data_IF_042935867810
#
_entry.id   IF_042935867810
#
_cell.length_a   1.000
_cell.length_b   1.000
_cell.length_c   1.000
_cell.angle_alpha   90.00
_cell.angle_beta   90.00
_cell.angle_gamma   90.00
#
_symmetry.space_group_name_H-M   'P 1'
#
loop_
_entity.id
_entity.type
_entity.pdbx_description
1 polymer ?
#
# COMPACT_ATOMS: atom_id res chain seq x y z
N UNK A 1 -13.92 8.50 25.45
CA UNK A 1 -14.97 9.34 25.12
C UNK A 1 -15.94 9.02 26.08
N UNK A 2 -15.57 8.90 27.52
CA UNK A 2 -16.44 9.11 28.98
C UNK A 2 -15.79 10.20 29.50
N UNK A 3 -15.04 10.98 29.18
CA UNK A 3 -14.07 12.08 30.22
C UNK A 3 -14.67 13.20 30.59
N UNK A 4 -15.53 13.24 29.34
CA UNK A 4 -15.88 15.24 28.87
C UNK A 4 -17.00 16.22 29.40
N UNK A 5 -17.77 14.78 30.31
CA UNK A 5 -19.41 14.99 30.71
C UNK A 5 -19.16 15.65 32.10
N UNK A 6 -17.99 15.77 33.08
CA UNK A 6 -18.16 16.06 34.35
C UNK A 6 -18.29 17.77 34.40
N UNK A 7 -18.40 18.03 34.20
CA UNK A 7 -18.57 19.95 34.86
C UNK A 7 -19.38 20.38 34.56
N UNK A 8 -21.11 19.62 34.39
CA UNK A 8 -21.73 20.95 34.33
C UNK A 8 -22.89 20.85 35.17
N UNK A 9 -22.85 21.01 36.50
CA UNK A 9 -23.52 21.44 37.78
C UNK A 9 -23.07 22.54 38.32
N UNK A 10 -23.82 23.90 38.09
CA UNK A 10 -24.24 24.53 38.91
C UNK A 10 -25.08 25.67 38.48
N UNK A 11 -26.24 26.39 39.19
CA UNK A 11 -26.70 27.44 38.80
C UNK A 11 -28.40 27.50 37.99
N UNK A 12 -29.28 26.95 38.59
CA UNK A 12 -30.56 27.97 38.64
C UNK A 12 -31.20 27.92 39.93
N UNK A 13 -31.56 28.87 40.21
CA UNK A 13 -32.41 29.31 41.42
C UNK A 13 -33.34 30.12 41.21
N UNK A 14 -34.95 29.68 41.03
CA UNK A 14 -35.73 30.72 41.35
C UNK A 14 -37.39 30.43 41.13
N UNK A 15 -38.12 30.58 42.52
CA UNK A 15 -39.87 29.48 41.85
C UNK A 15 -40.60 30.11 41.10
N UNK A 16 -41.84 29.41 40.10
CA UNK A 16 -42.69 30.04 39.95
C UNK A 16 -43.28 28.86 39.59
N UNK A 17 -44.54 28.18 38.89
CA UNK A 17 -44.86 26.78 38.49
C UNK A 17 -44.44 26.63 37.28
N UNK A 18 -43.64 27.10 36.51
CA UNK A 18 -42.63 26.83 35.78
C UNK A 18 -41.67 25.63 36.32
N UNK A 19 -41.47 26.05 37.39
CA UNK A 19 -40.64 24.72 38.57
C UNK A 19 -40.90 23.45 38.62
N UNK A 20 -41.63 23.09 38.58
CA UNK A 20 -42.23 21.70 38.35
C UNK A 20 -42.49 20.96 36.92
N UNK A 21 -42.50 21.86 36.46
CA UNK A 21 -42.38 21.76 34.73
C UNK A 21 -40.76 21.91 34.23
N UNK A 22 -40.02 22.27 34.73
CA UNK A 22 -38.69 22.46 34.59
C UNK A 22 -37.92 21.08 35.60
N UNK A 23 -38.17 21.00 36.60
CA UNK A 23 -37.74 19.94 37.81
C UNK A 23 -38.15 18.50 36.83
N UNK A 24 -39.61 18.24 36.31
CA UNK A 24 -39.65 17.19 35.30
C UNK A 24 -38.72 17.22 33.83
N UNK A 25 -37.93 18.31 33.18
CA UNK A 25 -37.51 18.38 32.78
C UNK A 25 -36.00 17.86 32.91
N UNK A 26 -35.56 18.37 33.68
CA UNK A 26 -34.23 17.76 34.55
C UNK A 26 -33.94 16.93 34.61
N UNK A 27 -35.11 15.39 35.42
CA UNK A 27 -34.71 14.18 35.87
C UNK A 27 -34.69 13.43 34.40
N UNK A 28 -36.11 14.10 34.06
CA UNK A 28 -36.26 13.30 31.97
C UNK A 28 -34.76 13.12 31.76
N UNK A 29 -33.77 14.42 31.82
CA UNK A 29 -32.33 14.79 30.84
C UNK A 29 -31.97 13.80 31.55
N UNK A 30 -31.38 13.72 32.95
CA UNK A 30 -30.68 12.80 34.10
C UNK A 30 -30.75 11.62 33.49
N UNK A 31 -32.07 11.10 33.73
CA UNK A 31 -32.39 9.73 32.93
C UNK A 31 -31.90 9.06 31.77
N UNK A 32 -32.00 10.32 30.65
CA UNK A 32 -31.40 9.85 29.30
C UNK A 32 -29.39 9.61 29.81
N UNK A 33 -29.10 10.60 30.51
CA UNK A 33 -27.81 10.60 30.55
C UNK A 33 -27.12 8.93 31.09
N UNK A 34 -28.14 8.77 32.20
CA UNK A 34 -27.57 7.36 32.93
C UNK A 34 -27.96 6.46 31.84
N UNK A 35 -28.84 6.57 31.04
CA UNK A 35 -28.95 5.48 29.74
C UNK A 35 -27.88 5.65 28.73
N UNK A 36 -27.75 6.30 28.70
CA UNK A 36 -26.34 6.71 28.13
C UNK A 36 -25.34 6.17 28.58
N UNK A 37 -24.87 6.51 30.01
CA UNK A 37 -23.53 6.26 30.15
C UNK A 37 -23.88 4.82 30.58
N UNK A 38 -24.47 4.07 30.27
CA UNK A 38 -24.91 2.82 30.93
C UNK A 38 -25.31 1.63 29.50
N UNK A 39 -24.81 2.71 28.38
CA UNK A 39 -24.63 1.86 27.20
C UNK A 39 -25.81 1.63 26.07
N UNK A 40 -27.36 1.89 27.15
CA UNK A 40 -28.61 2.29 26.51
C UNK A 40 -29.03 2.80 25.56
N UNK A 41 -28.42 3.07 24.29
CA UNK A 41 -28.54 3.84 23.40
C UNK A 41 -29.72 3.90 22.96
N UNK A 42 -30.17 2.96 22.33
CA UNK A 42 -31.94 3.52 21.76
C UNK A 42 -33.01 3.73 22.68
N UNK A 43 -32.69 3.33 24.25
CA UNK A 43 -34.01 4.17 25.75
C UNK A 43 -33.19 5.39 25.53
N UNK A 44 -32.02 5.54 25.66
CA UNK A 44 -31.96 7.04 25.71
C UNK A 44 -32.37 8.06 24.53
N UNK A 45 -32.04 7.60 23.19
CA UNK A 45 -32.40 8.42 22.15
C UNK A 45 -34.24 8.49 22.16
N UNK A 46 -34.79 7.37 22.99
CA UNK A 46 -36.17 7.81 22.65
C UNK A 46 -37.00 8.67 23.59
N UNK A 47 -36.09 8.73 24.60
CA UNK A 47 -35.90 9.61 26.16
C UNK A 47 -35.63 10.72 25.31
N UNK A 48 -34.52 11.47 24.68
CA UNK A 48 -33.83 12.48 24.24
C UNK A 48 -35.41 13.22 23.45
N UNK A 49 -35.62 12.36 22.41
CA UNK A 49 -36.46 12.67 21.11
C UNK A 49 -37.87 12.56 21.64
N UNK A 50 -38.25 12.75 22.64
CA UNK A 50 -39.23 13.56 23.81
C UNK A 50 -38.93 14.90 24.09
N UNK A 51 -37.35 14.76 24.67
CA UNK A 51 -37.34 16.32 25.41
C UNK A 51 -37.02 16.94 24.20
N UNK A 52 -36.19 17.18 23.14
CA UNK A 52 -36.34 17.87 22.08
C UNK A 52 -37.36 18.12 21.24
N UNK A 53 -38.60 17.68 21.41
CA UNK A 53 -39.47 18.06 21.52
C UNK A 53 -40.23 19.26 21.97
N UNK A 54 -40.24 18.98 23.36
CA UNK A 54 -40.50 19.97 24.19
C UNK A 54 -39.15 21.28 24.74
N UNK A 55 -37.64 20.62 24.19
CA UNK A 55 -37.23 22.22 24.16
C UNK A 55 -36.10 22.06 23.20
N UNK A 56 -36.29 22.10 22.18
CA UNK A 56 -36.10 22.08 20.74
C UNK A 56 -34.32 23.05 20.81
N UNK A 57 -34.38 24.06 21.83
CA UNK A 57 -32.93 25.14 21.70
C UNK A 57 -32.60 24.57 22.73
N UNK A 58 -32.59 23.49 23.54
CA UNK A 58 -31.35 22.84 24.91
C UNK A 58 -30.10 23.02 24.08
N UNK A 59 -29.02 23.55 24.43
CA UNK A 59 -28.06 23.05 23.93
C UNK A 59 -27.62 21.05 24.38
N UNK A 60 -27.80 21.21 25.66
CA UNK A 60 -27.52 20.23 26.01
C UNK A 60 -28.09 18.55 25.56
N UNK A 61 -29.67 18.75 25.73
CA UNK A 61 -30.21 17.52 24.81
C UNK A 61 -29.97 17.56 23.72
N UNK A 62 -29.69 18.53 22.06
CA UNK A 62 -29.21 18.57 21.09
C UNK A 62 -27.91 17.74 21.14
N UNK A 63 -26.83 18.19 22.35
CA UNK A 63 -25.53 17.65 22.03
C UNK A 63 -25.93 15.88 22.59
N UNK A 64 -26.48 16.17 23.24
CA UNK A 64 -26.49 14.39 23.99
C UNK A 64 -27.58 13.40 22.92
N UNK A 65 -28.53 14.41 22.40
CA UNK A 65 -28.87 13.48 20.95
C UNK A 65 -27.83 13.10 20.06
N UNK A 66 -27.32 13.64 19.66
CA UNK A 66 -25.99 13.85 18.63
C UNK A 66 -24.98 12.63 19.06
N UNK A 67 -24.81 12.59 20.06
CA UNK A 67 -23.54 11.61 20.90
C UNK A 67 -24.51 10.14 20.50
N UNK A 68 -25.88 10.73 21.01
CA UNK A 68 -26.32 9.01 21.58
C UNK A 68 -26.59 8.33 20.03
N UNK A 69 -27.00 9.00 19.09
CA UNK A 69 -27.14 8.46 17.49
C UNK A 69 -25.92 8.26 16.86
N UNK A 70 -24.72 9.09 17.45
CA UNK A 70 -23.10 8.56 16.69
C UNK A 70 -22.95 7.44 17.76
N UNK A 71 -22.68 7.17 18.66
CA UNK A 71 -22.76 5.88 19.18
C UNK A 71 -23.58 4.56 18.92
N UNK A 72 -25.00 5.02 17.91
CA UNK A 72 -25.45 3.91 16.95
C UNK A 72 -25.04 4.15 15.69
N UNK A 73 -23.66 4.46 15.43
CA UNK A 73 -23.78 4.36 14.13
C UNK A 73 -24.50 5.11 13.05
N UNK A 74 -25.89 6.16 13.87
CA UNK A 74 -26.61 6.89 12.80
C UNK A 74 -26.34 8.03 12.49
N UNK A 75 -24.58 8.20 11.85
CA UNK A 75 -24.48 9.17 11.96
C UNK A 75 -25.04 10.60 10.90
N UNK A 76 -25.72 10.34 10.15
CA UNK A 76 -26.53 11.43 9.57
C UNK A 76 -27.64 12.20 10.32
N UNK A 77 -27.73 11.68 11.66
CA UNK A 77 -29.19 11.71 12.28
C UNK A 77 -28.24 12.38 13.35
N UNK A 78 -26.74 12.16 13.92
CA UNK A 78 -26.01 12.44 14.68
C UNK A 78 -25.60 14.27 14.15
N UNK A 79 -24.79 14.46 13.20
CA UNK A 79 -24.77 15.66 12.48
C UNK A 79 -25.59 16.99 12.43
N UNK A 80 -26.89 16.26 12.34
CA UNK A 80 -28.29 16.96 12.38
C UNK A 80 -27.97 17.66 14.15
N UNK A 81 -28.20 17.02 15.00
CA UNK A 81 -28.16 17.65 15.87
C UNK A 81 -27.11 18.23 16.63
N UNK A 82 -25.92 17.40 16.68
CA UNK A 82 -24.49 18.46 16.69
C UNK A 82 -24.33 19.13 16.21
N UNK A 83 -24.90 19.68 15.27
CA UNK A 83 -25.10 20.91 14.04
C UNK A 83 -25.53 21.99 14.80
N UNK A 84 -27.07 21.87 15.69
CA UNK A 84 -27.73 22.39 16.29
C UNK A 84 -27.05 22.81 17.10
N UNK A 85 -26.46 21.80 17.91
CA UNK A 85 -25.75 21.81 19.28
C UNK A 85 -24.74 23.08 19.38
N UNK A 86 -23.89 23.27 18.00
CA UNK A 86 -22.95 23.88 17.89
C UNK A 86 -23.42 25.65 17.40
N UNK A 87 -24.42 25.34 16.44
CA UNK A 87 -25.34 26.56 15.88
C UNK A 87 -25.99 27.51 17.35
N UNK A 88 -26.59 26.65 18.98
CA UNK A 88 -26.26 27.08 20.07
C UNK A 88 -25.81 27.70 21.12
N UNK A 89 -24.84 26.57 20.71
CA UNK A 89 -23.25 27.12 21.58
C UNK A 89 -22.34 26.93 20.93
N UNK A 90 -22.12 28.81 20.34
CA UNK A 90 -20.91 28.52 19.11
C UNK A 90 -19.69 28.39 19.88
N UNK A 91 -19.38 28.40 21.12
CA UNK A 91 -18.20 29.02 21.76
C UNK A 91 -17.87 27.20 22.52
N UNK A 92 -18.53 26.30 22.38
CA UNK A 92 -18.69 25.15 23.13
C UNK A 92 -17.54 24.04 21.79
N UNK A 93 -16.33 24.18 22.43
CA UNK A 93 -14.92 23.39 22.29
C UNK A 93 -15.01 22.03 22.01
N UNK A 94 -16.11 21.01 23.06
CA UNK A 94 -16.47 20.00 23.14
C UNK A 94 -17.53 19.60 21.83
N UNK A 95 -18.64 20.78 21.62
CA UNK A 95 -19.53 19.97 20.77
C UNK A 95 -18.88 20.37 19.26
N UNK A 96 -18.54 21.42 18.97
CA UNK A 96 -17.31 21.69 17.47
C UNK A 96 -16.74 20.40 17.83
N UNK A 97 -15.92 19.77 18.57
CA UNK A 97 -14.86 18.11 18.42
C UNK A 97 -15.85 16.97 18.05
N UNK A 98 -16.98 16.83 19.25
CA UNK A 98 -18.17 15.98 18.57
C UNK A 98 -18.80 16.35 17.17
N UNK A 99 -19.30 17.45 16.72
CA UNK A 99 -19.64 17.41 15.26
C UNK A 99 -18.08 16.99 14.13
N UNK A 100 -17.78 17.61 14.93
CA UNK A 100 -16.36 17.21 14.12
C UNK A 100 -16.15 15.65 13.52
N UNK A 101 -16.06 14.86 14.39
CA UNK A 101 -15.55 13.64 15.02
C UNK A 101 -16.79 12.84 14.05
N UNK A 102 -18.28 13.53 14.21
CA UNK A 102 -18.99 12.55 13.34
C UNK A 102 -18.90 13.14 11.68
N UNK A 103 -18.49 14.12 11.42
CA UNK A 103 -18.46 14.77 10.09
C UNK A 103 -17.33 13.82 9.48
N UNK A 104 -16.11 13.26 10.25
CA UNK A 104 -14.58 12.85 10.04
C UNK A 104 -15.45 11.49 9.81
N UNK A 105 -16.02 10.40 10.57
CA UNK A 105 -16.93 9.18 10.38
C UNK A 105 -17.52 9.41 8.99
N UNK A 106 -18.13 10.58 8.38
CA UNK A 106 -18.80 10.54 7.31
C UNK A 106 -17.88 10.78 5.91
N UNK A 107 -16.97 10.80 6.35
CA UNK A 107 -16.16 10.85 5.02
C UNK A 107 -15.92 12.83 4.68
N UNK A 108 -16.38 13.30 5.65
CA UNK A 108 -16.03 14.80 5.07
C UNK A 108 -15.24 15.85 5.71
N UNK A 109 -13.92 14.81 5.49
CA UNK A 109 -12.85 15.32 6.37
C UNK A 109 -12.52 17.02 6.12
N UNK A 110 -12.88 17.63 4.97
CA UNK A 110 -13.22 19.41 4.81
C UNK A 110 -13.65 20.19 6.03
N UNK A 111 -15.03 19.57 6.52
CA UNK A 111 -15.64 20.21 6.95
C UNK A 111 -15.16 19.76 8.78
N UNK A 112 -15.07 18.49 8.50
CA UNK A 112 -14.02 17.86 10.19
C UNK A 112 -13.39 18.61 10.38
N UNK A 113 -11.92 19.25 9.75
CA UNK A 113 -11.25 20.07 10.13
C UNK A 113 -11.22 21.10 10.12
N UNK A 114 -12.87 22.13 9.63
CA UNK A 114 -12.73 23.43 9.82
C UNK A 114 -13.33 23.41 11.11
N UNK A 115 -14.65 22.13 11.46
CA UNK A 115 -15.24 22.39 13.05
C UNK A 115 -13.57 22.10 14.29
N UNK A 116 -13.07 21.08 13.71
CA UNK A 116 -11.43 20.50 14.73
C UNK A 116 -10.70 22.21 14.99
N UNK A 117 -10.56 22.78 13.78
CA UNK A 117 -9.74 24.23 14.13
C UNK A 117 -10.52 25.19 14.67
N UNK A 118 -11.39 25.39 14.84
CA UNK A 118 -12.07 26.54 15.63
C UNK A 118 -12.53 25.96 17.50
N UNK A 119 -12.41 24.09 17.59
CA UNK A 119 -12.79 24.12 18.60
C UNK A 119 -10.77 23.80 19.40
N UNK A 120 -10.00 23.85 18.37
CA UNK A 120 -8.33 23.96 19.29
C UNK A 120 -8.71 25.44 19.37
N UNK A 121 -8.96 26.53 18.56
CA UNK A 121 -8.80 27.71 18.67
C UNK A 121 -9.52 28.39 20.29
N UNK A 122 -10.37 27.68 20.35
CA UNK A 122 -11.26 27.69 21.96
C UNK A 122 -10.57 27.18 23.21
N UNK A 123 -10.48 25.96 22.89
CA UNK A 123 -9.51 25.39 23.72
C UNK A 123 -7.83 24.62 22.98
N UNK A 124 -6.58 25.46 23.03
CA UNK A 124 -5.60 24.91 22.86
C UNK A 124 -5.41 24.00 23.45
N UNK A 125 -5.68 23.55 24.50
CA UNK A 125 -4.84 23.33 25.35
C UNK A 125 -5.70 21.38 25.51
N UNK A 126 -6.49 21.28 25.00
CA UNK A 126 -6.97 19.39 24.77
C UNK A 126 -6.25 19.13 24.25
N UNK A 127 -5.95 17.84 24.33
CA UNK A 127 -5.22 16.56 24.22
C UNK A 127 -6.47 16.16 22.80
N UNK A 128 -7.56 16.10 22.58
CA UNK A 128 -8.24 14.95 22.46
C UNK A 128 -8.56 15.53 20.57
N UNK A 129 -8.65 16.96 20.96
CA UNK A 129 -9.15 18.39 19.53
C UNK A 129 -7.46 18.29 18.83
N UNK A 130 -6.37 18.39 19.46
CA UNK A 130 -5.69 18.15 18.89
C UNK A 130 -5.04 17.22 17.85
N UNK A 131 -5.31 16.23 18.84
CA UNK A 131 -4.83 14.75 17.83
C UNK A 131 -5.62 14.10 17.38
N UNK A 132 -7.12 14.69 17.24
CA UNK A 132 -8.44 14.65 15.95
C UNK A 132 -8.00 15.54 15.00
N UNK A 133 -7.67 16.99 15.45
CA UNK A 133 -7.32 17.78 14.19
C UNK A 133 -6.09 17.33 13.53
N UNK A 134 -4.78 16.59 13.91
CA UNK A 134 -3.92 16.11 12.95
C UNK A 134 -4.36 14.72 12.64
N UNK A 135 -4.99 13.87 13.45
CA UNK A 135 -5.55 12.52 12.21
C UNK A 135 -6.32 12.73 10.60
N UNK A 136 -7.14 14.21 11.38
CA UNK A 136 -8.09 14.93 9.97
C UNK A 136 -7.27 15.39 9.24
N UNK A 137 -6.05 15.88 9.52
CA UNK A 137 -4.97 16.46 8.65
C UNK A 137 -4.19 15.01 7.89
N UNK A 138 -3.87 14.32 8.50
CA UNK A 138 -2.60 12.88 8.24
C UNK A 138 -4.15 12.09 6.89
N UNK A 139 -5.33 12.35 7.71
CA UNK A 139 -6.40 11.36 6.22
C UNK A 139 -6.57 12.52 5.37
N UNK A 140 -6.68 13.36 5.02
CA UNK A 140 -6.14 14.42 4.18
C UNK A 140 -5.17 14.65 3.23
N UNK A 141 -4.32 13.89 3.63
CA UNK A 141 -2.93 14.08 2.77
C UNK A 141 -1.79 15.32 3.30
N UNK A 142 -2.53 15.87 3.84
CA UNK A 142 -1.53 17.21 4.67
C UNK A 142 -1.00 17.29 5.75
N UNK A 143 0.12 15.97 5.67
CA UNK A 143 1.51 15.61 6.92
C UNK A 143 2.24 16.63 7.46
N UNK A 144 2.37 17.39 6.93
CA UNK A 144 2.90 18.86 7.32
C UNK A 144 2.42 19.96 8.06
N UNK A 145 0.96 19.69 7.82
CA UNK A 145 -0.05 20.66 8.47
C UNK A 145 -0.37 19.51 9.78
N UNK A 146 -0.21 18.76 10.00
CA UNK A 146 -0.56 17.67 10.72
C UNK A 146 0.15 17.98 11.82
N UNK A 147 1.55 17.52 11.58
CA UNK A 147 2.67 17.46 13.06
C UNK A 147 2.57 18.27 13.97
N UNK A 148 2.28 20.23 14.06
CA UNK A 148 2.33 21.19 14.93
C UNK A 148 1.14 20.32 15.64
N UNK A 149 -0.03 19.77 15.26
CA UNK A 149 -1.15 19.40 16.79
C UNK A 149 -0.63 18.51 17.13
N UNK A 150 0.05 17.24 16.48
CA UNK A 150 0.38 15.69 16.58
C UNK A 150 1.13 16.28 17.82
N UNK A 151 2.47 17.10 17.59
CA UNK A 151 3.32 17.84 18.56
C UNK A 151 2.52 18.38 19.71
N UNK A 152 1.66 19.15 19.46
CA UNK A 152 1.27 19.60 20.62
C UNK A 152 0.57 18.71 21.57
N UNK A 153 -0.63 17.31 20.67
CA UNK A 153 -1.11 16.46 21.43
C UNK A 153 -0.42 16.20 22.36
N UNK A 154 1.12 15.80 21.84
CA UNK A 154 2.36 14.96 22.16
C UNK A 154 2.55 15.55 23.86
N UNK A 155 2.90 16.91 23.90
CA UNK A 155 3.26 17.69 24.57
C UNK A 155 2.01 17.47 26.14
N UNK A 156 0.92 17.51 25.63
CA UNK A 156 -0.19 17.57 26.79
C UNK A 156 0.13 15.81 27.29
N UNK A 157 -0.12 14.94 26.41
CA UNK A 157 -0.21 13.65 27.22
C UNK A 157 0.68 12.74 26.56
N UNK A 158 2.07 12.71 26.57
CA UNK A 158 3.05 12.67 26.47
C UNK A 158 3.15 10.78 26.43
N UNK A 159 2.28 10.49 27.24
CA UNK A 159 2.13 9.26 27.12
C UNK A 159 0.66 8.08 26.20
N UNK A 160 0.41 9.18 25.44
CA UNK A 160 -0.91 8.64 24.65
C UNK A 160 0.28 7.35 23.79
N UNK A 161 0.17 6.36 23.15
CA UNK A 161 0.54 5.64 22.18
C UNK A 161 -0.03 5.80 20.82
N UNK A 162 -1.24 6.09 20.59
CA UNK A 162 -1.75 6.32 19.50
C UNK A 162 -1.38 7.82 19.04
N UNK A 163 -0.93 8.76 19.56
CA UNK A 163 -0.35 10.22 19.42
C UNK A 163 0.81 9.78 18.98
N UNK A 164 1.64 9.15 19.57
CA UNK A 164 2.87 8.86 19.51
C UNK A 164 3.32 8.13 18.39
N UNK A 165 2.47 7.32 17.70
CA UNK A 165 2.47 6.47 16.56
C UNK A 165 2.25 7.26 15.29
N UNK A 166 1.01 8.12 15.38
CA UNK A 166 0.70 9.34 14.42
C UNK A 166 1.59 10.06 14.14
N UNK A 167 2.51 11.25 15.54
CA UNK A 167 3.27 11.97 15.09
C UNK A 167 4.43 11.12 14.74
N UNK A 168 4.92 9.83 14.87
CA UNK A 168 6.18 9.56 14.37
C UNK A 168 5.64 8.86 12.74
N UNK A 169 5.08 8.30 12.88
CA UNK A 169 4.90 8.62 10.86
C UNK A 169 4.36 9.18 10.27
N UNK A 170 3.91 10.85 11.03
CA UNK A 170 3.88 12.22 10.51
C UNK A 170 5.58 12.26 9.97
N UNK A 171 6.32 12.51 10.94
CA UNK A 171 7.71 12.66 11.18
C UNK A 171 8.33 11.87 9.98
N UNK A 172 8.48 10.83 9.74
CA UNK A 172 8.63 9.75 8.65
C UNK A 172 8.18 10.00 7.39
N UNK A 173 7.00 10.73 7.46
CA UNK A 173 6.63 11.29 6.01
C UNK A 173 7.15 12.38 5.51
N UNK A 174 7.81 13.85 6.35
CA UNK A 174 7.97 14.60 6.23
C UNK A 174 9.61 14.89 6.43
N UNK A 175 10.35 13.61 6.50
CA UNK A 175 11.49 13.53 6.23
C UNK A 175 12.49 14.10 8.16
N UNK A 176 11.60 14.55 9.07
CA UNK A 176 11.74 14.48 10.17
C UNK A 176 12.41 13.20 10.93
N UNK A 177 13.53 12.20 10.12
CA UNK A 177 13.80 11.19 10.83
C UNK A 177 14.35 10.87 12.04
N UNK A 178 14.87 11.99 12.46
CA UNK A 178 15.63 12.24 13.75
C UNK A 178 14.55 12.08 15.08
N UNK A 179 13.64 12.89 15.02
CA UNK A 179 12.93 12.98 15.71
C UNK A 179 11.85 12.23 16.08
N UNK A 180 11.58 11.43 14.86
CA UNK A 180 10.50 9.95 14.47
C UNK A 180 11.33 8.83 15.20
N UNK A 181 12.48 8.36 15.23
CA UNK A 181 14.11 7.67 15.49
C UNK A 181 13.22 7.93 17.02
N UNK A 182 13.57 9.07 17.77
CA UNK A 182 13.93 9.45 19.32
C UNK A 182 12.02 9.03 19.50
N UNK A 183 11.42 9.12 19.04
CA UNK A 183 9.83 9.22 19.58
C UNK A 183 9.51 7.49 19.61
N UNK A 184 9.88 7.43 18.89
CA UNK A 184 9.34 5.45 18.46
C UNK A 184 10.30 4.72 19.12
N UNK A 185 11.41 5.08 19.82
CA UNK A 185 12.32 4.64 20.74
C UNK A 185 11.82 4.59 22.23
N UNK A 186 10.87 6.05 22.89
CA UNK A 186 10.35 6.55 23.60
C UNK A 186 8.93 5.85 24.37
N UNK A 187 8.21 5.49 22.92
CA UNK A 187 7.40 4.37 22.90
C UNK A 187 7.51 3.01 22.69
N UNK A 188 8.21 2.73 22.28
CA UNK A 188 8.79 0.82 22.65
C UNK A 188 9.29 0.66 23.96
N UNK A 189 9.96 1.55 24.65
CA UNK A 189 10.16 1.50 25.87
C UNK A 189 9.26 1.31 27.10
N UNK A 190 7.72 1.50 26.68
CA UNK A 190 6.53 1.14 27.44
C UNK A 190 5.59 0.91 26.67
N UNK A 191 5.42 0.78 25.63
CA UNK A 191 4.84 -0.76 24.76
C UNK A 191 5.75 -1.06 23.70
N UNK A 192 6.56 -2.39 23.59
CA UNK A 192 6.59 -3.14 22.77
C UNK A 192 5.44 -3.88 21.78
N UNK A 193 5.56 -3.03 20.38
CA UNK A 193 4.60 -3.89 19.58
C UNK A 193 5.03 -4.25 18.48
N UNK A 194 4.25 -4.79 17.01
CA UNK A 194 4.72 -5.03 15.68
C UNK A 194 4.68 -4.28 15.30
N UNK A 195 3.66 -3.11 15.36
CA UNK A 195 3.30 -1.89 14.31
C UNK A 195 4.80 -0.72 14.54
N UNK A 196 5.13 -0.55 15.84
CA UNK A 196 6.45 0.18 16.16
C UNK A 196 7.64 -0.59 15.76
N UNK A 197 7.80 -1.30 15.39
CA UNK A 197 9.00 -2.27 15.13
C UNK A 197 8.98 -2.09 13.62
N UNK A 198 7.84 -2.37 12.95
CA UNK A 198 7.26 -1.50 11.25
C UNK A 198 8.31 -0.48 10.99
N UNK A 199 7.12 0.51 11.66
CA UNK A 199 7.58 1.79 11.70
C UNK A 199 9.10 2.26 11.85
N UNK A 200 9.63 1.48 12.91
CA UNK A 200 11.36 1.60 12.85
C UNK A 200 11.89 1.13 11.90
N UNK A 201 11.55 -0.08 10.77
CA UNK A 201 12.25 -0.52 10.53
C UNK A 201 12.06 0.74 8.73
N UNK A 202 10.75 1.01 8.25
CA UNK A 202 10.36 1.90 7.30
C UNK A 202 11.71 3.32 7.66
N UNK A 203 11.94 3.92 8.99
CA UNK A 203 12.37 5.44 9.25
C UNK A 203 13.78 4.45 8.80
N UNK A 204 14.82 3.42 9.55
CA UNK A 204 15.81 2.91 8.64
C UNK A 204 16.20 2.91 7.57
N UNK A 205 15.40 2.11 6.74
CA UNK A 205 15.12 1.87 5.38
C UNK A 205 15.86 3.37 4.79
N UNK A 206 14.71 4.28 5.05
CA UNK A 206 14.88 5.91 4.42
C UNK A 206 15.77 6.64 5.18
N UNK A 207 16.48 5.74 5.95
CA UNK A 207 18.11 6.51 6.44
C UNK A 207 19.42 5.59 6.17
N UNK A 208 19.11 4.53 5.29
CA UNK A 208 20.31 3.81 4.65
C UNK A 208 20.71 2.47 5.36
N UNK A 209 19.79 2.62 6.46
CA UNK A 209 20.40 1.28 7.52
C UNK A 209 19.80 -0.14 7.11
N UNK A 210 19.76 -0.76 6.14
CA UNK A 210 19.10 -1.81 5.39
C UNK A 210 19.26 -3.09 6.49
N UNK A 211 20.36 -3.04 7.09
CA UNK A 211 20.17 -4.39 7.91
C UNK A 211 19.77 -4.14 9.11
N UNK A 212 19.73 -2.59 9.70
CA UNK A 212 18.75 -2.98 11.39
C UNK A 212 17.35 -2.53 10.67
N UNK A 213 16.80 -1.67 9.54
CA UNK A 213 15.64 -2.23 8.88
C UNK A 213 15.38 -3.77 8.81
N UNK A 214 15.97 -4.72 8.15
CA UNK A 214 15.77 -6.34 8.30
C UNK A 214 15.49 -6.72 9.42
N UNK A 215 15.84 -6.26 10.78
CA UNK A 215 16.09 -6.82 11.95
C UNK A 215 14.82 -6.50 12.74
N UNK A 216 14.31 -5.63 12.24
CA UNK A 216 12.99 -4.68 12.96
C UNK A 216 11.71 -5.15 12.25
N UNK A 217 12.03 -5.32 10.77
CA UNK A 217 11.32 -6.40 10.31
C UNK A 217 10.73 -7.50 10.73
N UNK A 218 12.01 -8.64 10.81
CA UNK A 218 12.31 -9.84 11.65
C UNK A 218 11.34 -9.61 12.69
N UNK A 219 12.03 -9.01 14.13
CA UNK A 219 11.10 -8.42 14.81
C UNK A 219 9.61 -8.36 14.94
N UNK A 220 9.44 -7.27 13.90
CA UNK A 220 7.46 -7.52 13.88
C UNK A 220 6.98 -8.78 13.32
N UNK A 221 7.92 -9.29 13.06
CA UNK A 221 7.31 -10.98 12.12
C UNK A 221 6.99 -11.72 13.07
N UNK A 222 8.03 -11.75 14.29
CA UNK A 222 7.95 -12.68 15.08
C UNK A 222 7.03 -12.61 16.02
N UNK A 223 6.86 -11.05 16.58
CA UNK A 223 5.78 -10.51 17.74
C UNK A 223 4.30 -10.98 17.23
N UNK A 224 3.97 -10.40 15.76
CA UNK A 224 2.89 -11.23 14.72
C UNK A 224 3.00 -10.98 13.49
N UNK A 225 2.69 -12.53 13.21
CA UNK A 225 3.45 -12.79 12.01
C UNK A 225 2.04 -13.04 11.05
N UNK A 226 1.95 -11.91 11.25
CA UNK A 226 0.44 -11.48 10.11
C UNK A 226 0.86 -11.52 8.64
N UNK A 227 0.08 -11.56 7.31
CA UNK A 227 0.31 -11.42 6.59
C UNK A 227 1.01 -10.31 5.83
N UNK A 228 0.70 -9.05 6.43
CA UNK A 228 1.36 -7.81 6.18
C UNK A 228 3.04 -7.88 6.96
N UNK A 229 2.89 -8.40 8.22
CA UNK A 229 4.61 -8.08 8.97
C UNK A 229 5.70 -9.21 7.99
N UNK A 230 5.17 -10.47 7.59
CA UNK A 230 5.69 -11.34 6.68
C UNK A 230 6.15 -11.11 5.01
N UNK A 231 5.04 -10.30 4.88
CA UNK A 231 5.48 -9.65 3.75
C UNK A 231 6.73 -8.82 3.63
N UNK A 232 6.11 -7.79 4.64
CA UNK A 232 7.30 -6.69 4.82
C UNK A 232 8.90 -7.49 5.19
N UNK A 233 8.63 -8.08 5.76
CA UNK A 233 10.40 -8.87 6.22
C UNK A 233 10.63 -9.41 4.60
N UNK A 234 9.86 -10.39 4.04
CA UNK A 234 10.32 -10.89 2.89
C UNK A 234 10.69 -10.45 2.02
N UNK A 235 9.84 -9.03 1.74
CA UNK A 235 10.53 -7.66 0.86
C UNK A 235 11.46 -7.53 1.08
N UNK A 236 12.05 -6.92 2.32
CA UNK A 236 12.93 -6.20 2.56
C UNK A 236 14.39 -7.36 2.24
N UNK A 237 14.08 -8.60 2.53
CA UNK A 237 15.20 -9.69 2.53
C UNK A 237 15.81 -9.83 0.92
N UNK A 238 14.55 -9.58 0.05
CA UNK A 238 14.37 -9.90 -1.19
C UNK A 238 15.36 -8.56 -2.08
N UNK A 239 15.03 -7.25 -1.33
CA UNK A 239 15.46 -5.88 -1.97
C UNK A 239 16.57 -5.97 -1.82
N UNK A 240 17.43 -6.81 -0.78
CA UNK A 240 18.75 -6.23 -0.07
C UNK A 240 19.14 -7.62 -0.83
N UNK A 241 18.73 -8.67 -1.65
CA UNK A 241 19.25 -9.65 -2.02
C UNK A 241 19.94 -10.72 -1.41
N UNK A 242 19.14 -10.87 0.15
CA UNK A 242 19.38 -11.39 1.16
C UNK A 242 18.59 -13.20 1.11
N UNK A 243 18.20 -13.71 -0.43
CA UNK A 243 17.65 -14.59 -1.12
C UNK A 243 17.09 -15.79 -0.11
N UNK A 244 18.23 -16.43 0.11
CA UNK A 244 18.31 -17.91 1.05
C UNK A 244 17.04 -17.14 2.16
N UNK A 245 17.02 -16.36 2.59
CA UNK A 245 16.19 -16.23 4.03
C UNK A 245 14.83 -15.82 3.01
N UNK A 246 15.10 -14.58 2.49
CA UNK A 246 13.66 -14.56 1.76
C UNK A 246 13.00 -15.45 1.08
N UNK A 247 13.27 -16.39 0.67
CA UNK A 247 12.77 -18.06 -0.24
C UNK A 247 12.11 -18.38 1.65
N UNK A 248 12.72 -18.68 2.34
CA UNK A 248 12.60 -19.19 3.69
C UNK A 248 10.95 -18.47 4.11
N UNK A 249 11.25 -17.34 4.40
CA UNK A 249 9.96 -16.61 4.79
C UNK A 249 9.03 -16.46 4.07
N UNK A 250 8.94 -16.13 2.61
CA UNK A 250 7.78 -16.47 1.75
C UNK A 250 7.33 -18.01 1.63
N UNK A 251 8.10 -18.89 1.71
CA UNK A 251 8.01 -20.35 2.03
C UNK A 251 6.82 -20.36 3.03
N UNK A 252 7.30 -20.25 4.70
CA UNK A 252 6.70 -20.08 5.40
C UNK A 252 5.47 -19.58 5.18
N UNK A 253 5.71 -18.20 4.92
CA UNK A 253 4.37 -17.36 4.43
C UNK A 253 3.12 -17.85 3.39
N UNK A 254 3.84 -18.65 2.44
CA UNK A 254 3.04 -19.11 1.96
C UNK A 254 2.33 -20.38 2.06
N UNK A 255 2.82 -20.96 3.25
CA UNK A 255 1.98 -22.06 3.84
C UNK A 255 1.16 -21.90 4.82
N UNK A 256 1.19 -20.74 5.83
CA UNK A 256 0.05 -20.16 6.51
C UNK A 256 -0.77 -19.19 5.88
N UNK A 257 -0.55 -18.62 4.58
CA UNK A 257 -1.46 -18.07 4.50
C UNK A 257 -1.40 -18.66 2.62
N UNK A 258 -2.39 -19.83 2.23
CA UNK A 258 -2.41 -20.26 1.38
C UNK A 258 -3.48 -19.88 0.19
N UNK A 259 -4.10 -19.21 0.40
CA UNK A 259 -4.81 -18.13 -0.37
C UNK A 259 -4.67 -16.64 -0.70
N UNK A 260 -3.38 -16.57 -0.10
CA UNK A 260 -2.46 -14.93 -0.52
C UNK A 260 -1.62 -15.02 -1.67
N UNK A 261 -2.18 -14.61 -2.77
CA UNK A 261 -1.41 -14.29 -3.99
C UNK A 261 -0.22 -13.51 -3.92
N UNK A 262 -0.09 -13.00 -2.79
CA UNK A 262 1.04 -11.86 -3.05
C UNK A 262 1.92 -12.77 -2.06
N UNK A 263 1.62 -13.45 -1.46
CA UNK A 263 2.78 -14.43 -0.87
C UNK A 263 3.42 -15.28 -1.94
N UNK A 264 2.49 -16.23 -2.40
CA UNK A 264 3.17 -16.91 -3.58
C UNK A 264 3.66 -16.35 -4.48
N UNK A 265 3.60 -15.05 -5.05
CA UNK A 265 4.26 -14.25 -5.78
C UNK A 265 5.51 -13.78 -5.19
N UNK A 266 5.45 -13.47 -3.80
CA UNK A 266 7.12 -13.36 -2.76
C UNK A 266 7.57 -14.61 -3.16
N UNK A 267 7.47 -15.52 -2.90
CA UNK A 267 8.23 -16.73 -2.78
C UNK A 267 8.51 -17.09 -4.89
N UNK A 268 7.84 -17.06 -5.40
CA UNK A 268 8.33 -16.86 -6.79
C UNK A 268 9.08 -16.05 -7.65
N UNK A 269 9.41 -14.64 -6.87
CA UNK A 269 10.15 -14.10 -7.60
C UNK A 269 11.54 -14.04 -6.39
N UNK A 270 11.54 -14.33 -5.13
CA UNK A 270 12.68 -15.17 -4.88
C UNK A 270 13.68 -16.23 -4.89
N UNK A 271 12.83 -16.89 -5.22
CA UNK A 271 13.09 -18.22 -5.78
C UNK A 271 13.81 -17.68 -7.57
N UNK A 272 13.23 -17.17 -8.61
CA UNK A 272 13.98 -16.58 -9.24
C UNK A 272 14.95 -16.01 -9.33
N UNK A 273 14.68 -15.32 -8.29
CA UNK A 273 16.22 -14.13 -7.64
C UNK A 273 17.02 -15.05 -7.51
N UNK A 274 16.82 -16.19 -7.11
CA UNK A 274 17.86 -17.15 -6.49
C UNK A 274 18.30 -18.34 -7.76
N UNK A 275 18.13 -18.17 -8.99
CA UNK A 275 17.91 -18.78 -9.76
C UNK A 275 17.69 -20.39 -9.67
N UNK A 276 16.54 -20.26 -8.75
CA UNK A 276 15.77 -21.41 -8.73
C UNK A 276 14.62 -21.32 -10.12
N UNK A 277 14.68 -21.59 -11.18
CA UNK A 277 13.98 -21.00 -11.92
C UNK A 277 12.62 -21.94 -12.11
N UNK A 278 12.80 -23.77 -11.95
CA UNK A 278 11.58 -24.17 -12.30
C UNK A 278 11.07 -23.86 -11.13
N UNK A 279 11.56 -23.99 -9.86
CA UNK A 279 10.52 -23.54 -8.56
C UNK A 279 9.94 -22.39 -8.86
N UNK A 280 10.15 -21.17 -9.15
CA UNK A 280 9.84 -20.12 -9.23
C UNK A 280 8.24 -20.40 -10.54
N UNK A 281 8.75 -21.24 -11.80
CA UNK A 281 7.32 -21.16 -12.65
C UNK A 281 6.54 -21.82 -11.74
N UNK A 282 6.82 -22.90 -10.75
CA UNK A 282 5.67 -23.54 -10.02
C UNK A 282 5.16 -22.90 -9.34
N UNK A 283 5.61 -21.83 -8.19
CA UNK A 283 5.43 -21.11 -7.75
C UNK A 283 4.17 -19.90 -7.98
N UNK A 284 4.70 -19.51 -9.47
CA UNK A 284 4.19 -18.46 -10.12
C UNK A 284 3.18 -18.69 -10.86
N UNK A 285 2.79 -20.11 -11.41
CA UNK A 285 1.40 -21.10 -12.17
C UNK A 285 0.55 -20.96 -10.59
N UNK A 286 1.02 -21.16 -9.60
CA UNK A 286 -0.06 -21.48 -8.28
C UNK A 286 -0.56 -19.86 -8.41
N UNK A 287 0.50 -19.01 -8.49
CA UNK A 287 -0.37 -17.15 -8.26
C UNK A 287 -0.96 -17.01 -8.80
N UNK A 288 -0.78 -17.35 -10.71
CA UNK A 288 -1.83 -17.46 -11.35
C UNK A 288 -3.22 -18.00 -11.46
N UNK A 289 -2.84 -18.79 -10.94
CA UNK A 289 -4.19 -19.60 -10.67
C UNK A 289 -5.15 -19.34 -9.03
N UNK A 290 -5.14 -18.65 -8.50
CA UNK A 290 -4.95 -17.89 -7.30
C UNK A 290 -6.08 -16.87 -7.59
N UNK A 291 -5.61 -15.79 -8.25
CA UNK A 291 -5.80 -14.77 -8.92
C UNK A 291 -5.65 -14.36 -10.97
N UNK A 292 -6.16 -14.97 -11.91
CA UNK A 292 -6.50 -15.30 -13.16
C UNK A 292 -6.31 -13.88 -13.69
N UNK A 293 -6.82 -13.10 -12.93
CA UNK A 293 -6.76 -11.22 -13.76
C UNK A 293 -5.48 -10.87 -13.13
N UNK A 294 -4.57 -11.10 -12.04
CA UNK A 294 -3.69 -10.20 -11.64
C UNK A 294 -2.70 -9.93 -12.17
N UNK A 295 -1.92 -9.05 -13.57
CA UNK A 295 -1.39 -9.38 -14.32
C UNK A 295 0.41 -9.16 -13.62
N UNK A 296 0.61 -8.63 -12.23
CA UNK A 296 1.73 -8.70 -11.73
C UNK A 296 2.76 -10.17 -11.83
N UNK A 297 1.55 -11.42 -11.78
CA UNK A 297 2.27 -12.71 -11.70
C UNK A 297 2.90 -13.01 -12.95
N UNK A 298 2.10 -12.34 -13.79
CA UNK A 298 2.41 -13.01 -15.25
C UNK A 298 3.68 -12.78 -15.81
N UNK A 299 3.68 -11.23 -15.30
CA UNK A 299 5.31 -10.40 -15.70
C UNK A 299 6.84 -11.74 -14.65
N UNK A 300 6.46 -12.00 -13.71
CA UNK A 300 7.69 -12.87 -13.44
C UNK A 300 7.52 -14.49 -13.85
N UNK A 301 6.29 -14.96 -14.03
CA UNK A 301 6.10 -15.70 -14.82
C UNK A 301 6.73 -15.67 -16.15
N UNK A 302 6.68 -15.43 -16.95
CA UNK A 302 7.30 -14.99 -17.92
C UNK A 302 8.51 -15.33 -17.99
N UNK A 303 9.71 -14.25 -17.36
CA UNK A 303 10.78 -14.04 -16.95
C UNK A 303 11.40 -15.16 -16.18
N UNK A 304 10.50 -16.21 -15.42
CA UNK A 304 11.15 -17.21 -14.80
C UNK A 304 11.06 -18.24 -16.13
N UNK A 305 9.87 -18.35 -16.83
CA UNK A 305 10.08 -19.60 -17.79
C UNK A 305 10.54 -18.82 -19.04
N UNK A 306 11.65 -17.68 -19.27
CA UNK A 306 12.30 -17.41 -20.15
C UNK A 306 13.84 -17.84 -20.24
N UNK A 307 14.28 -18.38 -18.24
CA UNK A 307 15.13 -18.80 -17.73
C UNK A 307 15.04 -20.12 -17.61
N UNK A 308 14.19 -20.93 -17.86
CA UNK A 308 13.77 -22.05 -17.92
C UNK A 308 12.38 -22.61 -18.23
N UNK A 309 12.36 -23.11 -19.59
CA UNK A 309 11.23 -23.54 -20.24
C UNK A 309 10.43 -24.61 -19.51
N UNK A 310 10.84 -25.12 -18.44
CA UNK A 310 9.83 -26.25 -18.02
C UNK A 310 8.45 -25.64 -17.70
N UNK A 311 7.38 -27.41 -17.72
CA UNK A 311 5.66 -27.07 -18.09
C UNK A 311 5.49 -25.73 -18.98
N UNK A 312 5.74 -26.21 -19.89
CA UNK A 312 5.53 -25.57 -21.25
C UNK A 312 4.22 -25.31 -21.23
N UNK A 313 3.65 -26.27 -21.21
CA UNK A 313 1.82 -26.66 -21.26
C UNK A 313 1.03 -25.71 -20.34
N UNK A 314 1.44 -25.67 -19.38
CA UNK A 314 0.86 -25.32 -17.72
C UNK A 314 1.15 -23.92 -18.03
N UNK A 315 2.32 -23.33 -18.64
CA UNK A 315 2.41 -22.26 -18.80
C UNK A 315 1.62 -21.55 -19.32
N UNK A 316 1.66 -22.06 -21.22
CA UNK A 316 0.95 -21.63 -22.02
C UNK A 316 -0.43 -21.57 -21.91
N UNK A 317 -1.15 -22.76 -20.75
CA UNK A 317 -2.76 -22.68 -20.70
C UNK A 317 -2.59 -21.17 -19.83
N UNK A 318 -1.89 -21.16 -18.77
CA UNK A 318 -2.70 -19.95 -18.00
C UNK A 318 -2.36 -18.59 -18.69
N UNK A 319 -1.06 -18.36 -19.56
CA UNK A 319 -1.06 -17.23 -20.21
C UNK A 319 -2.26 -17.04 -21.77
N UNK A 320 -2.77 -18.38 -22.12
CA UNK A 320 -4.19 -18.26 -22.91
C UNK A 320 -5.23 -17.55 -21.99
N UNK A 321 -5.48 -17.68 -20.78
CA UNK A 321 -6.34 -17.35 -19.96
C UNK A 321 -6.62 -16.29 -19.33
N UNK A 322 -5.09 -15.66 -18.99
CA UNK A 322 -4.73 -14.62 -18.89
C UNK A 322 -5.23 -13.83 -20.03
N UNK A 323 -4.55 -13.64 -21.01
CA UNK A 323 -5.41 -13.07 -22.74
C UNK A 323 -6.56 -13.23 -23.14
N UNK A 324 -7.49 -14.23 -22.59
CA UNK A 324 -8.84 -14.44 -22.22
C UNK A 324 -9.53 -13.56 -21.86
N UNK A 325 -9.13 -13.42 -20.60
CA UNK A 325 -9.90 -12.64 -19.39
C UNK A 325 -9.57 -11.30 -19.79
N UNK A 326 -8.17 -10.67 -20.22
CA UNK A 326 -8.00 -9.12 -20.25
C UNK A 326 -7.84 -9.26 -22.02
N UNK A 327 -8.65 -9.11 -23.11
CA UNK A 327 -8.48 -9.27 -24.49
C UNK A 327 -7.63 -7.54 -25.24
N UNK A 328 -7.89 -6.80 -23.93
CA UNK A 328 -7.36 -5.70 -24.26
C UNK A 328 -5.90 -5.38 -24.06
N UNK A 329 -5.21 -6.36 -23.25
CA UNK A 329 -4.31 -5.90 -22.47
C UNK A 329 -3.38 -6.36 -23.32
N UNK A 330 -2.12 -5.79 -24.35
CA UNK A 330 -1.18 -5.82 -25.14
C UNK A 330 -0.01 -7.06 -24.13
N UNK A 331 0.15 -6.53 -23.46
CA UNK A 331 1.21 -7.63 -22.76
C UNK A 331 0.55 -9.17 -22.49
N UNK A 332 -0.61 -9.31 -22.36
CA UNK A 332 -1.43 -10.71 -21.80
C UNK A 332 -1.15 -11.14 -23.50
N UNK A 333 -1.58 -10.72 -24.58
CA UNK A 333 -1.21 -11.28 -26.09
C UNK A 333 0.21 -11.80 -26.11
N UNK A 334 1.04 -11.35 -25.64
CA UNK A 334 2.51 -10.40 -26.07
C UNK A 334 2.84 -12.46 -25.16
N UNK A 335 2.69 -12.31 -24.18
CA UNK A 335 2.82 -13.51 -23.09
C UNK A 335 2.59 -14.88 -23.46
N UNK A 336 1.21 -14.70 -24.45
CA UNK A 336 0.93 -16.25 -24.91
C UNK A 336 1.53 -16.14 -26.09
N UNK A 337 1.81 -15.46 -26.96
CA UNK A 337 2.89 -15.25 -27.97
C UNK A 337 4.30 -16.37 -28.05
N UNK A 338 4.49 -15.37 -27.03
CA UNK A 338 5.68 -15.90 -26.70
C UNK A 338 5.91 -17.43 -25.96
N UNK A 339 4.97 -17.97 -25.05
CA UNK A 339 5.14 -19.07 -24.33
C UNK A 339 4.35 -20.35 -25.45
N UNK A 340 3.72 -19.76 -26.54
CA UNK A 340 3.31 -20.89 -27.64
C UNK A 340 4.99 -20.86 -28.50
N UNK A 341 5.34 -19.42 -28.60
CA UNK A 341 6.82 -19.39 -29.29
C UNK A 341 8.35 -20.84 -28.37
N UNK A 342 8.24 -20.51 -27.65
CA UNK A 342 9.13 -21.08 -26.76
C UNK A 342 8.71 -22.31 -26.30
N UNK A 343 7.36 -22.77 -25.97
CA UNK A 343 7.00 -24.00 -25.83
C UNK A 343 7.63 -25.08 -26.56
N UNK A 344 7.09 -24.87 -27.75
CA UNK A 344 7.32 -25.53 -28.76
C UNK A 344 8.60 -25.44 -30.01
N UNK A 345 9.78 -24.68 -29.82
CA UNK A 345 11.01 -24.40 -30.58
C UNK A 345 11.87 -25.70 -29.90
N UNK A 346 11.29 -25.95 -29.08
CA UNK A 346 12.30 -27.77 -28.20
C UNK A 346 11.78 -28.77 -28.70
N UNK A 347 10.51 -28.91 -29.37
CA UNK A 347 9.83 -30.69 -28.84
C UNK A 347 8.86 -30.26 -30.94
N UNK A 348 8.51 -29.79 -31.74
CA UNK A 348 7.62 -30.46 -32.67
C UNK A 348 7.47 -29.03 -33.90
N UNK A 349 7.37 -30.42 -35.22
CA UNK A 349 7.97 -29.81 -36.36
C UNK A 349 6.10 -28.50 -37.08
N UNK A 350 5.57 -28.53 -35.98
CA UNK A 350 3.87 -28.03 -36.12
C UNK A 350 3.37 -27.06 -35.95
N UNK A 351 4.57 -26.11 -35.41
CA UNK A 351 4.61 -24.40 -34.79
C UNK A 351 3.69 -23.63 -35.93
N UNK A 352 2.85 -23.08 -35.70
CA UNK A 352 1.85 -22.02 -36.38
C UNK A 352 2.41 -20.85 -35.79
N UNK A 353 3.57 -20.47 -36.89
CA UNK A 353 4.23 -19.12 -36.87
C UNK A 353 2.93 -17.81 -37.12
N UNK A 354 2.03 -18.20 -37.65
CA UNK A 354 1.06 -17.60 -38.22
C UNK A 354 0.04 -16.94 -37.00
N UNK A 355 -0.04 -17.83 -36.20
CA UNK A 355 -0.70 -17.34 -34.93
C UNK A 355 0.18 -16.51 -33.72
N UNK A 356 1.51 -17.13 -34.05
CA UNK A 356 2.17 -16.13 -33.00
C UNK A 356 1.96 -14.52 -33.77
N UNK A 357 2.34 -14.92 -35.29
CA UNK A 357 2.61 -13.63 -35.94
C UNK A 357 0.89 -12.47 -35.51
N UNK A 358 -0.19 -13.52 -35.83
CA UNK A 358 -1.30 -12.84 -35.31
C UNK A 358 -1.76 -12.00 -34.03
N UNK A 359 -1.05 -12.88 -33.06
CA UNK A 359 -1.03 -12.38 -31.78
C UNK A 359 0.29 -11.24 -31.21
N UNK A 360 1.38 -11.16 -31.87
CA UNK A 360 2.21 -10.50 -31.88
C UNK A 360 1.71 -8.99 -32.17
N UNK A 361 0.84 -9.02 -33.43
CA UNK A 361 0.72 -7.85 -34.43
C UNK A 361 -0.64 -7.21 -33.37
N UNK A 362 -1.34 -7.95 -32.81
CA UNK A 362 -2.69 -7.54 -32.29
C UNK A 362 -2.20 -7.06 -31.13
N UNK A 363 -1.32 -7.62 -30.38
CA UNK A 363 -0.66 -6.58 -28.97
C UNK A 363 0.22 -5.28 -29.73
N UNK A 364 0.76 -5.02 -31.17
CA UNK A 364 1.05 -3.71 -31.02
C UNK A 364 0.17 -3.22 -32.01
N UNK A 365 -1.10 -3.65 -31.82
CA UNK A 365 -1.94 -2.91 -31.95
C UNK A 365 -2.94 -2.09 -31.05
N UNK A 366 -3.12 -2.70 -30.15
CA UNK A 366 -3.17 -2.62 -28.79
C UNK A 366 -2.10 -1.40 -27.95
N UNK A 367 -0.81 -1.76 -28.08
CA UNK A 367 0.29 -0.86 -27.55
C UNK A 367 1.47 -0.96 -28.67
N UNK A 368 1.28 0.44 -29.69
CA UNK A 368 2.15 0.45 -30.46
C UNK A 368 3.98 0.70 -29.97
N UNK A 369 3.93 0.87 -28.45
CA UNK A 369 5.10 1.37 -27.87
C UNK A 369 5.89 0.12 -26.83
N UNK A 370 5.06 -1.14 -27.04
CA UNK A 370 5.71 -2.38 -26.15
C UNK A 370 7.21 -2.83 -27.35
N UNK A 371 8.45 -2.73 -27.11
CA UNK A 371 9.26 -2.67 -27.44
C UNK A 371 9.94 -4.18 -27.56
N UNK A 372 9.33 -4.65 -26.51
CA UNK A 372 9.57 -6.24 -26.72
C UNK A 372 9.03 -6.98 -27.46
N UNK A 373 7.83 -6.70 -28.10
CA UNK A 373 7.01 -7.56 -28.77
C UNK A 373 7.54 -6.36 -30.35
N UNK A 374 7.55 -5.44 -30.34
CA UNK A 374 8.65 -5.16 -32.15
C UNK A 374 9.57 -5.69 -31.88
N UNK A 375 10.78 -6.39 -31.05
CA UNK A 375 11.79 -7.20 -30.79
C UNK A 375 11.71 -8.41 -31.50
N UNK A 376 10.34 -9.02 -31.14
CA UNK A 376 10.22 -10.28 -30.68
C UNK A 376 9.54 -10.54 -32.71
N UNK A 377 8.55 -9.42 -32.88
CA UNK A 377 8.34 -9.80 -34.29
C UNK A 377 9.56 -9.52 -35.30
N UNK A 378 9.98 -9.14 -34.66
CA UNK A 378 11.32 -9.09 -35.75
C UNK A 378 12.00 -10.23 -35.71
N UNK A 379 11.99 -10.78 -34.61
CA UNK A 379 13.23 -12.15 -34.22
C UNK A 379 12.20 -13.36 -35.05
N UNK A 380 10.58 -13.17 -35.16
CA UNK A 380 9.93 -13.71 -35.80
C UNK A 380 9.65 -14.03 -37.69
N UNK A 381 10.19 -12.81 -38.12
CA UNK A 381 10.53 -12.32 -39.54
C UNK A 381 12.11 -12.73 -39.73
N UNK A 382 12.89 -13.08 -39.30
CA UNK A 382 14.13 -13.14 -39.23
C UNK A 382 14.25 -14.85 -39.46
N UNK A 383 13.78 -15.73 -38.61
CA UNK A 383 13.52 -16.71 -38.43
C UNK A 383 12.94 -17.57 -39.68
N UNK A 384 11.67 -16.49 -40.28
CA UNK A 384 11.50 -16.78 -41.47
C UNK A 384 12.21 -16.22 -42.95
N UNK A 385 13.14 -16.01 -42.39
CA UNK A 385 14.13 -15.16 -43.44
C UNK A 385 13.66 -14.11 -44.31
N UNK A 386 13.07 -13.44 -43.46
CA UNK A 386 12.18 -12.44 -43.90
C UNK A 386 13.03 -10.71 -43.21
N UNK A 387 14.22 -10.59 -43.75
CA UNK A 387 15.11 -9.74 -42.91
C UNK A 387 14.73 -8.53 -43.63
N UNK A 388 13.74 -7.91 -44.48
CA UNK A 388 13.69 -6.73 -44.68
C UNK A 388 12.13 -6.86 -43.97
N UNK A 389 11.69 -7.40 -43.81
CA UNK A 389 10.23 -6.65 -42.77
C UNK A 389 10.81 -6.86 -41.14
N UNK A 390 11.78 -7.51 -40.92
CA UNK A 390 12.53 -7.46 -39.61
C UNK A 390 13.63 -6.38 -39.00
N UNK A 391 14.06 -5.78 -39.87
CA UNK A 391 14.77 -4.14 -40.17
C UNK A 391 13.48 -3.26 -39.37
N UNK A 392 12.48 -3.01 -39.61
CA UNK A 392 12.10 -1.80 -39.39
C UNK A 392 11.48 -2.25 -38.22
N UNK A 393 11.17 -3.82 -37.38
CA UNK A 393 10.72 -3.89 -36.42
C UNK A 393 11.70 -4.09 -35.35
N UNK A 394 13.07 -4.41 -35.63
CA UNK A 394 14.11 -4.13 -34.52
C UNK A 394 14.45 -2.61 -34.25
N UNK A 395 14.17 -1.69 -35.40
CA UNK A 395 14.81 -0.24 -35.03
C UNK A 395 13.75 0.32 -34.54
N UNK A 396 12.05 -0.11 -34.71
CA UNK A 396 11.54 0.55 -33.56
C UNK A 396 11.29 -0.11 -32.27
N UNK A 397 11.94 -1.39 -32.05
CA UNK A 397 12.08 -1.73 -30.53
C UNK A 397 13.48 -0.51 -29.88
N UNK A 398 14.21 -0.42 -30.55
CA UNK A 398 14.95 0.39 -30.35
C UNK A 398 14.99 1.81 -30.02
N UNK A 399 13.85 2.91 -30.92
CA UNK A 399 13.65 3.40 -30.51
C UNK A 399 12.89 3.73 -29.51
N UNK A 400 12.51 2.96 -29.28
CA UNK A 400 11.22 2.50 -27.78
C UNK A 400 12.22 2.43 -26.74
N UNK A 401 13.24 1.19 -26.89
CA UNK A 401 14.12 1.43 -25.80
C UNK A 401 15.49 1.32 -26.20
N UNK A 402 16.35 1.95 -26.10
CA UNK A 402 17.72 1.83 -26.32
C UNK A 402 18.44 0.90 -25.58
N UNK A 403 18.27 0.30 -24.49
CA UNK A 403 19.27 -0.46 -23.99
C UNK A 403 18.97 -1.88 -24.39
N UNK A 404 18.04 -2.16 -24.98
CA UNK A 404 17.76 -3.78 -25.92
C UNK A 404 18.99 -4.37 -26.77
N UNK A 405 19.86 -4.81 -25.81
CA UNK A 405 21.19 -4.84 -26.61
C UNK A 405 20.92 -5.87 -27.35
N UNK A 406 19.82 -6.81 -27.29
CA UNK A 406 19.67 -7.90 -28.44
C UNK A 406 19.09 -7.40 -29.60
N UNK A 407 18.11 -6.30 -29.48
CA UNK A 407 17.95 -6.15 -30.95
C UNK A 407 19.05 -5.38 -31.44
N UNK A 408 19.83 -4.72 -30.90
CA UNK A 408 21.01 -4.41 -31.32
C UNK A 408 22.14 -5.66 -32.21
N UNK A 409 22.08 -6.60 -31.61
CA UNK A 409 22.99 -7.99 -32.30
C UNK A 409 21.90 -8.31 -33.57
N UNK A 410 20.45 -8.71 -32.79
CA UNK A 410 19.37 -9.14 -34.15
C UNK A 410 19.88 -7.76 -35.60
N UNK A 411 19.40 -6.92 -35.16
CA UNK A 411 19.34 -6.01 -36.52
C UNK A 411 20.97 -6.09 -37.00
N UNK A 412 21.78 -5.78 -36.28
CA UNK A 412 23.45 -6.16 -37.01
C UNK A 412 23.05 -7.52 -37.79
N UNK A 413 22.87 -8.64 -37.26
CA UNK A 413 22.61 -10.20 -38.35
C UNK A 413 21.40 -9.68 -39.64
N UNK A 414 20.56 -9.44 -39.13
CA UNK A 414 19.85 -8.67 -40.54
C UNK A 414 20.41 -8.05 -41.71
N UNK A 415 21.01 -7.16 -40.97
CA UNK A 415 22.57 -6.08 -42.19
C UNK A 415 22.96 -7.01 -43.03
N UNK A 416 24.13 -8.03 -42.18
CA UNK A 416 24.58 -8.86 -42.89
C UNK A 416 23.98 -9.64 -43.81
N UNK A 417 22.49 -9.78 -43.78
CA UNK A 417 21.89 -10.77 -44.52
C UNK A 417 21.12 -9.90 -45.57
N UNK A 418 21.14 -8.88 -45.58
CA UNK A 418 20.97 -8.28 -46.85
C UNK A 418 21.75 -7.44 -47.31
N UNK A 419 23.33 -7.54 -47.35
CA UNK A 419 24.16 -7.01 -47.67
C UNK A 419 24.69 -5.85 -47.18
N UNK A 420 23.62 -5.00 -46.21
CA UNK A 420 24.44 -3.71 -45.92
C UNK A 420 25.62 -3.67 -44.50
N UNK A 421 26.57 -4.16 -44.95
CA UNK A 421 27.94 -4.61 -43.58
C UNK A 421 28.31 -3.13 -43.05
N UNK A 422 28.16 -2.18 -43.60
CA UNK A 422 28.86 -1.30 -42.91
C UNK A 422 27.66 -1.11 -41.42
N UNK A 423 26.17 -0.51 -42.10
CA UNK A 423 25.74 -0.49 -40.43
C UNK A 423 25.43 -1.49 -39.93
N UNK A 424 25.63 -3.10 -40.48
CA UNK A 424 25.79 -3.90 -39.42
C UNK A 424 26.92 -4.05 -37.99
N UNK A 425 28.35 -3.90 -38.84
CA UNK A 425 29.20 -3.32 -38.09
C UNK A 425 28.62 -2.11 -36.91
N UNK A 426 28.09 -1.20 -37.10
CA UNK A 426 27.54 -0.09 -36.69
C UNK A 426 27.20 -0.75 -34.87
N UNK A 427 26.04 -1.40 -35.81
CA UNK A 427 25.76 -2.34 -34.78
C UNK A 427 25.77 -2.92 -33.75
N UNK A 428 26.72 -3.61 -34.03
CA UNK A 428 27.76 -4.65 -33.56
C UNK A 428 28.19 -4.07 -32.36
N UNK A 429 29.03 -3.02 -33.15
CA UNK A 429 30.15 -1.99 -31.59
C UNK A 429 28.61 -1.65 -30.57
N UNK A 430 27.66 -1.13 -30.96
CA UNK A 430 26.85 -0.16 -29.84
C UNK A 430 26.41 -1.78 -28.67
N UNK A 431 25.96 -2.81 -29.52
CA UNK A 431 26.00 -3.94 -28.74
C UNK A 431 27.11 -4.32 -27.41
N UNK A 432 28.68 -4.41 -27.98
CA UNK A 432 29.67 -4.59 -27.30
C UNK A 432 29.76 -3.45 -26.11
N UNK A 433 29.51 -2.31 -26.38
CA UNK A 433 29.48 -0.86 -25.68
C UNK A 433 28.79 -1.54 -24.26
N UNK A 434 27.22 -1.43 -25.04
CA UNK A 434 26.10 -1.65 -24.23
C UNK A 434 26.36 -3.25 -23.06
N UNK A 435 26.62 -4.01 -23.29
CA UNK A 435 27.18 -5.59 -23.25
C UNK A 435 27.97 -5.22 -21.82
N UNK A 436 29.21 -4.63 -22.25
CA UNK A 436 30.48 -3.84 -21.41
C UNK A 436 29.45 -3.11 -19.99
N UNK A 437 28.64 -2.15 -20.29
CA UNK A 437 27.97 -1.10 -19.23
C UNK A 437 27.32 -2.37 -18.96
N UNK A 438 26.60 -3.21 -19.13
CA UNK A 438 26.00 -4.46 -18.28
C UNK A 438 26.57 -5.02 -17.40
N UNK A 439 27.75 -5.78 -17.52
CA UNK A 439 28.58 -6.08 -16.29
C UNK A 439 29.13 -5.57 -15.97
N UNK A 440 29.79 -4.49 -16.22
CA UNK A 440 30.81 -3.02 -15.42
C UNK A 440 29.17 -3.02 -13.94
N UNK A 441 27.81 -2.60 -14.59
CA UNK A 441 26.82 -2.64 -13.72
C UNK A 441 26.62 -3.66 -12.63
N UNK A 442 26.53 -4.90 -13.28
CA UNK A 442 26.60 -6.10 -12.28
C UNK A 442 27.31 -6.44 -11.34
N UNK A 443 28.97 -5.97 -11.76
CA UNK A 443 30.02 -6.12 -10.74
C UNK A 443 30.01 -5.22 -9.56
N UNK A 444 29.47 -3.62 -9.44
CA UNK A 444 28.90 -2.76 -8.48
C UNK A 444 27.78 -3.58 -8.03
N UNK A 445 26.70 -4.14 -8.49
CA UNK A 445 25.80 -4.44 -7.24
C UNK A 445 26.21 -5.71 -6.80
N UNK A 446 26.47 -6.48 -7.30
CA UNK A 446 27.34 -7.82 -6.20
C UNK A 446 28.25 -7.42 -5.19
N UNK A 447 28.95 -5.96 -5.61
CA UNK A 447 29.93 -5.62 -4.34
C UNK A 447 29.38 -5.08 -2.94
N UNK A 448 28.13 -4.30 -3.71
CA UNK A 448 27.01 -3.42 -2.65
C UNK A 448 26.37 -4.56 -1.85
N UNK A 449 25.95 -6.23 -2.70
CA UNK A 449 24.90 -7.21 -1.85
C UNK A 449 26.04 -7.76 -0.86
N UNK A 450 27.66 -7.78 -1.50
CA UNK A 450 28.17 -8.85 -0.38
C UNK A 450 28.49 -8.00 0.63
N UNK A 451 28.44 -6.42 0.63
CA UNK A 451 28.89 -5.42 1.92
C UNK A 451 27.63 -5.55 2.74
N UNK A 452 26.41 -5.77 1.83
CA UNK A 452 25.08 -5.68 3.21
C UNK A 452 24.99 -7.31 3.69
N UNK A 453 25.33 -8.70 3.11
CA UNK A 453 25.52 -9.51 3.99
C UNK A 453 26.36 -9.86 4.44
N UNK A 454 27.76 -9.92 4.26
CA UNK A 454 28.48 -9.20 5.57
C UNK A 454 28.48 -8.74 7.15
N UNK A 455 27.68 -7.01 6.49
CA UNK A 455 27.33 -6.68 7.56
C UNK A 455 25.98 -7.22 8.27
N UNK A 456 25.26 -7.99 7.76
CA UNK A 456 23.61 -8.45 8.45
C UNK A 456 24.18 -9.81 8.98
N UNK A 457 25.77 -10.65 8.92
CA UNK A 457 26.18 -11.32 9.96
C UNK A 457 26.97 -11.19 10.73
N UNK A 458 28.06 -9.96 10.84
CA UNK A 458 28.73 -9.54 11.75
C UNK A 458 27.69 -8.99 12.57
N UNK A 459 26.46 -8.50 12.41
CA UNK A 459 25.19 -8.15 13.44
C UNK A 459 25.07 -8.67 14.33
N UNK A 460 25.49 -8.39 15.65
CA UNK A 460 25.36 -9.42 17.38
C UNK A 460 23.25 -9.59 17.23
N UNK A 461 23.29 -11.20 16.55
CA UNK A 461 22.00 -11.24 16.61
C UNK A 461 21.22 -11.16 18.50
N UNK A 462 20.45 -10.61 18.54
CA UNK A 462 19.76 -10.17 19.64
C UNK A 462 19.71 -11.46 20.32
N UNK A 463 20.40 -11.63 21.02
CA UNK A 463 20.48 -12.90 21.92
C UNK A 463 18.74 -12.55 22.92
N UNK A 464 17.88 -14.03 22.44
CA UNK A 464 16.37 -14.17 23.11
C UNK A 464 16.37 -13.68 24.26
#
# INVERSE_FOLDING_TARGET
MASALLTLLTYVSVASPAHSQQEDLDRDFQAAVSLFEAGKYPDAAKQLEKLVREVPESFEVQELLGLVYAAQSQDARATRHLQVAVTLKPDSAPARTNLAANLARLGKLELATEQFKKAVELDPRNFETNHNLGESYVRSGKIAEAAPYLEKAQQIDPSSYDNGYDLSLAYLQIGRLAEAQQLIETILKRKNSAELHNLLAELEEKDGKFVEAANEYETAAHMDPSESNLFDWGSELLLHRTLGPAVEVFQKASERYPASQRMVVGLGMALYARGNYDDAVKSLLRAADLNPSEPNCYIFLSKAYDSSPSQADEVTQRFHRFADLQPNNARALYYYAMSLWKGKRAQHPGLDLKQIESLLTKSLALDPKLAEAHLQLGNLYSDQNKYAEAIPEYKRALELNSDLADAYYRLGQAYVRTGEKDRAQEQFEVYQKIREQHLADLEKQRAEIRQFVYSAKDSPSAKP
#
